data_IF_592248499824
#
_entry.id   IF_592248499824
#
_cell.length_a   1.000
_cell.length_b   1.000
_cell.length_c   1.000
_cell.angle_alpha   90.00
_cell.angle_beta   90.00
_cell.angle_gamma   90.00
#
_symmetry.space_group_name_H-M   'P 1'
#
loop_
_entity.id
_entity.type
_entity.pdbx_description
1 polymer ?
#
# COMPACT_ATOMS: atom_id res chain seq x y z
N UNK A 1 -4.07 -0.18 -1.14
CA UNK A 1 -3.14 -1.22 -1.64
C UNK A 1 -3.30 -2.01 -0.67
N UNK A 2 -3.19 -3.32 -1.07
CA UNK A 2 -3.40 -5.12 0.29
C UNK A 2 -2.20 -5.00 0.45
N UNK A 3 -2.29 -5.45 1.59
CA UNK A 3 -1.21 -5.80 2.61
C UNK A 3 -1.35 -6.71 2.89
N UNK A 4 -0.76 -8.11 2.67
CA UNK A 4 -0.89 -9.19 2.92
C UNK A 4 -1.91 -10.13 2.08
N UNK A 5 -2.59 -11.07 2.45
CA UNK A 5 -3.67 -11.99 1.55
C UNK A 5 -4.80 -11.44 2.42
N UNK A 6 -6.28 -11.70 1.32
CA UNK A 6 -7.57 -11.83 1.87
C UNK A 6 -7.76 -12.45 1.44
N UNK A 7 -8.99 -13.55 2.03
CA UNK A 7 -9.70 -14.52 1.19
C UNK A 7 -11.16 -14.28 1.06
N UNK A 8 -11.71 -14.94 -0.06
CA UNK A 8 -13.15 -14.12 -0.67
C UNK A 8 -14.07 -14.11 0.22
N UNK A 9 -14.16 -14.52 1.61
CA UNK A 9 -15.13 -14.75 2.53
C UNK A 9 -14.52 -13.89 3.78
N UNK A 10 -13.43 -13.60 4.00
CA UNK A 10 -13.10 -12.65 5.23
C UNK A 10 -12.70 -11.25 5.15
N UNK A 11 -13.15 -10.62 6.10
CA UNK A 11 -13.68 -8.75 6.43
C UNK A 11 -12.16 -8.41 6.33
N UNK A 12 -12.85 -7.16 5.62
CA UNK A 12 -11.57 -6.79 5.33
C UNK A 12 -11.29 -5.22 6.18
N UNK A 13 -10.06 -5.08 7.01
CA UNK A 13 -10.19 -3.91 7.66
C UNK A 13 -9.07 -2.61 6.53
N UNK A 14 -9.84 -1.59 6.09
CA UNK A 14 -9.42 -0.52 5.69
C UNK A 14 -8.77 0.59 7.23
N UNK A 15 -7.73 1.16 6.47
CA UNK A 15 -6.35 1.45 7.37
C UNK A 15 -5.72 2.58 6.77
N UNK A 16 -5.71 3.49 7.57
CA UNK A 16 -4.69 4.85 6.83
C UNK A 16 -3.35 5.10 7.48
N UNK A 17 -2.20 4.86 6.88
CA UNK A 17 -0.45 5.00 7.28
C UNK A 17 -0.39 6.75 6.85
N UNK A 18 0.65 7.11 7.66
CA UNK A 18 0.71 8.48 7.08
C UNK A 18 2.31 8.31 6.62
N UNK A 19 2.86 8.09 5.53
CA UNK A 19 4.13 7.73 4.38
C UNK A 19 4.54 8.78 3.34
N UNK A 20 5.75 8.75 3.49
CA UNK A 20 6.82 9.90 3.23
C UNK A 20 7.87 8.55 2.42
N UNK A 21 7.59 8.80 1.06
CA UNK A 21 8.34 7.91 -0.23
C UNK A 21 9.63 8.30 0.58
N UNK A 22 9.96 7.16 0.95
CA UNK A 22 11.39 6.89 1.45
C UNK A 22 12.88 7.15 0.52
N UNK A 23 12.00 7.57 -1.01
CA UNK A 23 13.71 8.04 -1.87
C UNK A 23 13.23 9.27 -2.28
N UNK A 24 12.58 9.78 -2.03
CA UNK A 24 12.61 11.21 -2.43
C UNK A 24 11.63 12.47 -1.37
N UNK A 25 11.11 12.02 -0.78
CA UNK A 25 10.65 12.51 0.71
C UNK A 25 9.38 12.95 0.98
N UNK A 26 8.83 12.81 -0.55
CA UNK A 26 7.31 13.30 -1.00
C UNK A 26 5.81 12.68 0.40
N UNK A 27 5.19 13.33 0.17
CA UNK A 27 3.94 12.37 1.20
C UNK A 27 3.00 12.05 0.11
N UNK A 28 2.90 10.58 0.47
CA UNK A 28 2.01 9.60 -0.41
C UNK A 28 0.96 9.02 0.10
N UNK A 29 -0.18 8.69 -0.93
CA UNK A 29 -0.97 8.13 -0.31
C UNK A 29 -0.54 6.51 0.57
N UNK A 30 -1.81 6.43 1.92
CA UNK A 30 -1.42 5.60 2.87
C UNK A 30 -2.25 4.59 2.89
N UNK A 31 -3.35 4.66 2.24
CA UNK A 31 -4.89 3.94 2.13
C UNK A 31 -4.69 2.71 1.85
N UNK A 32 -4.37 1.63 3.14
CA UNK A 32 -4.44 0.33 2.96
C UNK A 32 -5.60 -0.37 3.20
N UNK A 33 -5.27 -1.38 3.19
CA UNK A 33 -6.49 -2.91 3.20
C UNK A 33 -5.60 -4.56 3.75
N UNK A 34 -6.10 -4.68 4.50
CA UNK A 34 -5.76 -6.01 5.01
C UNK A 34 -7.00 -6.79 5.47
N UNK A 35 -6.58 -8.15 5.35
CA UNK A 35 -7.47 -9.18 6.18
C UNK A 35 -7.86 -9.08 7.96
N UNK A 36 -9.37 -9.19 8.26
CA UNK A 36 -9.24 -8.38 9.95
C UNK A 36 -8.27 -9.38 10.51
N UNK A 37 -8.20 -10.82 10.10
CA UNK A 37 -7.44 -12.05 10.72
C UNK A 37 -5.88 -11.68 10.95
N UNK A 38 -5.64 -10.94 9.82
CA UNK A 38 -4.14 -10.54 9.04
C UNK A 38 -3.53 -9.51 10.25
N UNK A 39 -4.44 -8.45 10.35
CA UNK A 39 -4.87 -6.83 11.08
C UNK A 39 -4.21 -7.22 12.03
N UNK A 40 -2.93 -6.68 12.98
CA UNK A 40 -2.45 -6.69 13.81
C UNK A 40 -1.87 -7.76 14.67
N UNK A 41 -1.54 -9.06 13.91
CA UNK A 41 -0.80 -9.96 13.81
C UNK A 41 0.48 -9.78 13.91
N UNK A 42 1.65 -10.87 14.02
CA UNK A 42 2.97 -9.63 14.25
C UNK A 42 3.71 -10.33 13.08
N UNK A 43 2.75 -10.85 11.78
CA UNK A 43 3.32 -10.95 10.95
C UNK A 43 3.40 -9.57 10.02
N UNK A 44 2.01 -8.98 10.38
CA UNK A 44 1.20 -8.16 9.97
C UNK A 44 2.47 -6.45 10.45
N UNK A 45 2.87 -6.93 11.34
CA UNK A 45 3.21 -5.65 11.99
C UNK A 45 5.33 -5.60 11.50
N UNK A 46 5.83 -6.74 11.41
CA UNK A 46 7.25 -7.35 10.53
C UNK A 46 6.72 -6.50 8.85
N UNK A 47 5.50 -6.90 8.25
CA UNK A 47 5.63 -6.60 7.10
C UNK A 47 5.16 -5.08 6.61
N UNK A 48 4.44 -4.21 8.06
CA UNK A 48 4.48 -2.83 7.68
C UNK A 48 5.37 -2.12 7.95
N UNK A 49 6.37 -3.01 8.78
CA UNK A 49 7.56 -2.22 9.04
C UNK A 49 8.63 -2.17 8.20
N UNK A 50 8.68 -3.51 7.24
CA UNK A 50 8.99 -3.57 6.40
C UNK A 50 8.78 -2.88 4.90
N UNK A 51 7.59 -2.73 5.00
CA UNK A 51 6.95 -1.88 3.79
C UNK A 51 7.52 -0.39 3.88
N UNK A 52 7.02 0.21 5.02
CA UNK A 52 7.17 1.94 5.62
C UNK A 52 8.57 1.60 5.24
N UNK A 53 9.59 1.49 5.71
CA UNK A 53 10.97 1.45 4.87
C UNK A 53 11.51 1.68 3.90
N UNK A 54 11.00 0.49 2.98
CA UNK A 54 11.31 0.25 1.64
C UNK A 54 9.65 1.37 0.57
N UNK A 55 9.09 1.67 1.08
CA UNK A 55 7.80 2.39 0.43
C UNK A 55 7.75 3.72 -0.28
N UNK A 56 8.62 3.29 -1.45
CA UNK A 56 8.72 3.98 -2.92
C UNK A 56 9.40 4.79 -3.28
N UNK A 57 9.94 4.71 -4.70
CA UNK A 57 9.81 5.26 -6.21
C UNK A 57 10.27 4.60 -7.29
N UNK A 58 9.67 4.80 -8.40
CA UNK A 58 9.46 5.80 -9.27
C UNK A 58 8.16 5.99 -10.04
N UNK A 59 7.33 6.69 -10.27
CA UNK A 59 7.58 8.03 -9.28
C UNK A 59 6.94 8.74 -8.30
N UNK A 60 7.42 7.72 -7.50
CA UNK A 60 6.76 7.03 -5.97
C UNK A 60 5.44 5.83 -6.45
N UNK A 61 4.40 6.28 -7.22
CA UNK A 61 3.70 5.47 -7.61
C UNK A 61 3.17 5.54 -8.90
N UNK A 62 3.15 6.34 -10.25
CA UNK A 62 2.65 7.05 -10.66
C UNK A 62 3.49 7.59 -11.56
N UNK A 63 4.23 6.55 -12.35
CA UNK A 63 4.98 6.33 -13.60
C UNK A 63 3.76 5.03 -14.03
N UNK A 64 3.40 4.42 -13.55
CA UNK A 64 2.62 2.97 -13.46
C UNK A 64 1.08 3.17 -13.77
N UNK A 65 0.49 4.09 -13.28
CA UNK A 65 -0.97 4.36 -13.37
C UNK A 65 -1.17 5.26 -14.68
N UNK A 66 -0.06 6.39 -15.08
CA UNK A 66 -0.68 6.95 -16.12
C UNK A 66 -0.45 6.68 -17.19
N UNK A 67 -0.01 5.27 -17.60
CA UNK A 67 0.12 4.37 -19.11
C UNK A 67 -0.97 3.44 -19.65
N UNK A 68 -2.07 4.34 -18.61
CA UNK A 68 -3.50 3.41 -18.98
C UNK A 68 -4.41 4.48 -19.23
N UNK A 69 -4.65 5.91 -19.43
CA UNK A 69 -5.35 6.78 -19.73
C UNK A 69 -4.99 7.40 -20.55
N UNK A 70 -4.25 7.29 -21.78
CA UNK A 70 -4.16 8.19 -23.12
C UNK A 70 -4.08 7.26 -24.09
N UNK A 71 -4.69 6.81 -25.21
CA UNK A 71 -6.31 7.60 -25.80
C UNK A 71 -6.87 6.42 -25.98
N UNK A 72 -8.55 7.04 -25.65
CA UNK A 72 -9.65 6.15 -26.53
C UNK A 72 -10.12 7.81 -27.29
N UNK A 73 -9.44 7.90 -28.11
CA UNK A 73 -9.59 8.79 -29.61
C UNK A 73 -10.66 7.89 -30.43
#
# INVERSE_FOLDING_TARGET
MIIGHIDKNEKKIKFQLDLNCTKCGKKVPGGLQASENYYGSQLFKIEIDNFKKNYLCGICRDKKRTKNKKSSL
#
